data_IF_742860115008
#
_entry.id   IF_742860115008
#
_cell.length_a   1.000
_cell.length_b   1.000
_cell.length_c   1.000
_cell.angle_alpha   90.00
_cell.angle_beta   90.00
_cell.angle_gamma   90.00
#
_symmetry.space_group_name_H-M   'P 1'
#
loop_
_entity.id
_entity.type
_entity.pdbx_description
1 polymer ?
#
# COMPACT_ATOMS: atom_id res chain seq x y z
N UNK A 1 15.54 1.37 -4.15
CA UNK A 1 15.29 -0.18 -3.59
C UNK A 1 14.61 -0.71 -4.34
N UNK A 2 14.10 -1.78 -4.59
CA UNK A 2 12.84 -2.49 -5.23
C UNK A 2 11.74 -2.76 -4.08
N UNK A 3 10.61 -2.66 -4.18
CA UNK A 3 9.22 -2.50 -3.33
C UNK A 3 8.22 -3.62 -3.81
N UNK A 4 7.75 -4.73 -3.00
CA UNK A 4 7.15 -5.60 -3.18
C UNK A 4 5.75 -5.11 -2.50
N UNK A 5 4.34 -4.72 -2.76
CA UNK A 5 3.48 -4.87 -2.11
C UNK A 5 2.47 -5.86 -1.95
N UNK A 6 1.79 -6.58 -0.85
CA UNK A 6 1.20 -7.05 -0.61
C UNK A 6 -0.34 -7.27 -0.40
N UNK A 7 -1.26 -6.70 -0.77
CA UNK A 7 -2.75 -6.67 -0.08
C UNK A 7 -3.70 -7.84 -0.26
N UNK A 8 -3.81 -7.85 1.14
CA UNK A 8 -4.44 -9.30 2.01
C UNK A 8 -5.69 -9.09 1.77
N UNK A 9 -7.05 -9.65 1.56
CA UNK A 9 -7.87 -10.17 2.13
C UNK A 9 -7.97 -11.40 2.86
N UNK A 10 -8.32 -11.41 3.86
CA UNK A 10 -8.81 -12.62 4.87
C UNK A 10 -9.70 -13.68 4.35
N UNK A 11 -9.59 -14.63 4.73
CA UNK A 11 -10.34 -15.84 4.48
C UNK A 11 -11.70 -15.74 4.87
N UNK A 12 -12.72 -16.38 3.57
CA UNK A 12 -13.95 -16.54 3.96
C UNK A 12 -14.41 -17.10 4.98
N UNK A 13 -15.43 -16.33 5.77
CA UNK A 13 -15.90 -16.88 7.45
C UNK A 13 -14.39 -16.80 8.47
N UNK A 14 -13.64 -15.63 8.25
CA UNK A 14 -12.75 -15.30 9.37
C UNK A 14 -12.93 -13.95 9.29
N UNK A 15 -12.71 -13.50 10.93
CA UNK A 15 -13.32 -11.99 11.56
C UNK A 15 -11.96 -11.34 11.22
N UNK A 16 -12.43 -10.31 10.96
CA UNK A 16 -10.93 -8.93 10.59
C UNK A 16 -9.96 -9.29 12.27
N UNK A 17 -10.60 -9.71 13.49
CA UNK A 17 -9.90 -9.52 14.23
C UNK A 17 -9.04 -10.90 14.58
N UNK A 18 -9.30 -11.58 14.06
CA UNK A 18 -8.40 -13.25 14.03
C UNK A 18 -7.84 -12.86 12.95
N UNK A 19 -7.92 -12.49 11.64
CA UNK A 19 -6.49 -11.89 11.34
C UNK A 19 -5.75 -11.12 10.94
N UNK A 20 -6.52 -9.79 11.48
CA UNK A 20 -5.20 -9.32 11.93
C UNK A 20 -4.23 -9.73 13.22
N UNK A 21 -4.84 -10.83 14.01
CA UNK A 21 -3.78 -11.56 15.16
C UNK A 21 -3.01 -12.16 14.85
N UNK A 22 -3.48 -13.01 13.70
CA UNK A 22 -2.43 -13.98 12.85
C UNK A 22 -1.26 -13.44 12.07
N UNK A 23 -1.74 -12.22 11.40
CA UNK A 23 -1.21 -11.36 10.10
C UNK A 23 -0.08 -10.47 11.46
N UNK A 24 -0.12 -10.22 12.34
CA UNK A 24 0.44 -9.29 13.38
C UNK A 24 1.75 -10.29 13.88
N UNK A 25 0.85 -11.70 14.75
CA UNK A 25 1.20 -12.25 15.69
C UNK A 25 2.05 -13.27 15.40
N UNK A 26 1.59 -13.58 13.93
CA UNK A 26 1.93 -15.02 13.57
C UNK A 26 3.20 -14.84 12.01
N UNK A 27 2.49 -14.45 11.07
CA UNK A 27 3.00 -14.21 10.05
C UNK A 27 4.20 -13.33 10.08
N UNK A 28 3.65 -11.81 10.96
CA UNK A 28 5.04 -10.76 10.59
C UNK A 28 6.22 -10.92 11.28
N UNK A 29 6.58 -12.00 12.75
CA UNK A 29 7.17 -12.82 13.18
C UNK A 29 7.71 -14.02 12.26
N UNK A 30 7.00 -14.47 11.50
CA UNK A 30 7.71 -15.86 10.54
C UNK A 30 8.46 -15.01 9.31
N UNK A 31 8.03 -13.51 8.73
CA UNK A 31 8.89 -12.91 7.89
C UNK A 31 10.28 -12.35 8.47
N UNK A 32 10.15 -11.88 10.06
CA UNK A 32 11.66 -11.48 10.49
C UNK A 32 12.21 -12.30 11.14
N UNK A 33 11.91 -13.64 11.25
CA UNK A 33 12.98 -14.51 11.48
C UNK A 33 13.76 -14.94 9.95
N UNK A 34 12.84 -15.00 8.77
CA UNK A 34 13.70 -15.02 7.40
C UNK A 34 14.10 -13.75 6.47
N UNK A 35 14.74 -12.91 7.78
CA UNK A 35 15.07 -11.93 7.24
C UNK A 35 16.27 -11.89 6.65
N UNK A 36 17.33 -12.64 7.58
CA UNK A 36 19.06 -12.67 6.53
C UNK A 36 18.86 -13.77 5.31
N UNK A 37 18.20 -14.92 5.65
CA UNK A 37 17.16 -15.38 4.62
C UNK A 37 16.61 -15.00 3.02
N UNK A 38 16.02 -13.95 3.48
CA UNK A 38 15.50 -13.38 2.04
C UNK A 38 16.45 -11.81 1.72
N UNK A 39 17.62 -11.41 2.34
CA UNK A 39 17.61 -10.10 2.06
C UNK A 39 16.92 -9.23 2.55
N UNK A 40 16.01 -8.87 3.35
CA UNK A 40 15.16 -7.59 3.20
C UNK A 40 15.84 -7.11 4.13
N UNK A 41 15.34 -5.56 3.69
CA UNK A 41 16.23 -4.51 3.79
C UNK A 41 14.72 -3.56 5.11
N UNK A 42 13.92 -3.89 4.69
CA UNK A 42 12.69 -3.46 5.17
C UNK A 42 11.27 -3.99 5.07
N UNK A 43 10.04 -4.02 6.80
CA UNK A 43 9.16 -4.82 6.05
C UNK A 43 8.97 -4.05 7.14
N UNK A 44 7.08 -3.99 6.78
CA UNK A 44 6.21 -2.99 7.46
C UNK A 44 4.79 -3.78 6.63
N UNK A 45 4.11 -3.99 8.16
CA UNK A 45 2.77 -4.30 7.96
C UNK A 45 1.73 -3.20 8.18
N UNK A 46 0.67 -3.28 7.55
CA UNK A 46 -0.43 -1.92 7.76
C UNK A 46 -1.36 -2.82 7.88
N UNK A 47 -2.29 -2.54 8.94
CA UNK A 47 -3.62 -2.66 9.75
C UNK A 47 -5.05 -1.80 9.22
N UNK A 48 -5.78 -2.55 7.95
CA UNK A 48 -6.92 -1.38 7.92
C UNK A 48 -7.73 -1.29 9.05
N UNK A 49 -8.45 0.06 9.22
CA UNK A 49 -9.04 0.69 9.98
C UNK A 49 -10.55 0.16 9.39
N UNK A 50 -10.74 -0.75 8.88
CA UNK A 50 -12.36 -1.25 8.64
C UNK A 50 -13.31 -0.42 9.03
N UNK A 51 -13.43 -0.04 10.17
CA UNK A 51 -14.48 0.37 10.97
C UNK A 51 -14.58 1.87 10.85
N UNK A 52 -12.90 2.88 10.16
CA UNK A 52 -12.88 4.58 10.31
C UNK A 52 -13.95 5.40 9.61
N UNK A 53 -14.75 6.15 10.57
CA UNK A 53 -15.83 6.83 9.22
C UNK A 53 -14.73 7.96 8.17
N UNK A 54 -14.12 8.36 8.78
CA UNK A 54 -13.08 9.04 7.44
C UNK A 54 -12.70 8.25 6.15
N UNK A 55 -12.34 7.44 6.98
CA UNK A 55 -12.31 6.57 5.67
C UNK A 55 -13.30 5.82 4.44
N UNK A 56 -14.61 5.92 5.39
CA UNK A 56 -15.95 5.38 4.79
C UNK A 56 -16.01 6.77 3.80
N UNK A 57 -16.38 8.29 4.50
CA UNK A 57 -16.85 9.01 3.72
C UNK A 57 -15.30 9.71 2.23
N UNK A 58 -14.48 9.45 2.28
CA UNK A 58 -13.17 9.38 1.57
C UNK A 58 -13.89 8.63 0.40
N UNK A 59 -13.99 7.03 0.56
CA UNK A 59 -14.56 6.31 -0.35
C UNK A 59 -16.12 6.35 -0.88
N UNK A 60 -16.51 6.95 -0.06
CA UNK A 60 -18.42 7.65 -0.59
C UNK A 60 -18.19 8.50 -1.38
N UNK A 61 -16.85 9.68 -1.74
CA UNK A 61 -16.96 10.46 -3.03
C UNK A 61 -16.35 9.51 -4.32
N UNK A 62 -16.12 8.29 -3.95
CA UNK A 62 -15.74 7.69 -4.72
C UNK A 62 -16.51 6.13 -4.77
N UNK A 63 -18.05 6.37 -5.63
CA UNK A 63 -18.88 4.91 -5.12
C UNK A 63 -18.49 3.71 -5.82
N UNK A 64 -17.41 3.89 -7.45
CA UNK A 64 -16.48 2.98 -7.90
C UNK A 64 -16.23 2.10 -7.62
N UNK A 65 -15.14 2.62 -6.41
CA UNK A 65 -14.46 1.85 -6.09
C UNK A 65 -14.29 0.53 -5.22
N UNK A 66 -13.69 -0.42 -4.84
CA UNK A 66 -14.13 -1.56 -4.20
C UNK A 66 -13.66 -1.45 -2.67
N UNK A 67 -14.13 -2.36 -1.57
CA UNK A 67 -13.73 -2.28 -0.89
C UNK A 67 -12.56 -2.52 -0.08
N UNK A 68 -12.53 -1.81 0.94
CA UNK A 68 -10.89 -2.04 1.62
C UNK A 68 -10.35 -3.44 1.43
N UNK A 69 -8.82 -3.58 1.55
CA UNK A 69 -8.46 -4.72 2.04
C UNK A 69 -7.74 -4.85 3.34
N UNK A 70 -8.03 -5.93 3.98
CA UNK A 70 -7.70 -5.93 5.58
C UNK A 70 -6.60 -6.02 5.98
N UNK A 71 -5.68 -5.76 5.30
CA UNK A 71 -4.22 -5.33 5.62
C UNK A 71 -3.52 -5.01 4.49
N UNK A 72 -1.88 -4.89 4.58
CA UNK A 72 -1.06 -4.82 3.15
C UNK A 72 0.30 -5.07 4.22
N UNK A 73 1.11 -6.13 3.55
CA UNK A 73 2.44 -6.20 3.50
C UNK A 73 3.37 -5.46 2.25
N UNK A 74 4.26 -4.73 2.86
CA UNK A 74 5.45 -4.40 1.57
C UNK A 74 6.67 -4.50 2.44
N UNK A 75 7.48 -4.91 1.50
CA UNK A 75 8.82 -5.46 1.79
C UNK A 75 10.10 -4.74 0.42
N UNK A 76 11.10 -4.83 1.33
CA UNK A 76 12.70 -3.73 0.52
C UNK A 76 13.03 -4.64 0.35
N UNK A 77 14.08 -4.70 -1.30
CA UNK A 77 15.31 -5.21 -0.95
C UNK A 77 16.28 -3.79 -1.65
N UNK A 78 17.43 -4.13 -1.44
CA UNK A 78 18.76 -3.25 -2.15
C UNK A 78 18.45 -2.90 -3.43
N UNK A 79 17.69 -3.99 -4.29
CA UNK A 79 18.17 -4.29 -5.49
C UNK A 79 17.91 -4.95 -6.42
N UNK A 80 17.35 -5.35 -7.55
CA UNK A 80 16.97 -6.72 -8.37
C UNK A 80 17.59 -7.71 -7.94
N UNK A 81 18.80 -7.51 -8.22
CA UNK A 81 19.73 -8.73 -8.21
C UNK A 81 20.08 -9.40 -6.46
N UNK A 82 19.81 -8.63 -5.81
CA UNK A 82 19.74 -9.25 -4.11
C UNK A 82 18.57 -10.18 -4.15
N UNK A 83 17.40 -9.59 -4.70
CA UNK A 83 16.02 -10.23 -4.58
C UNK A 83 16.12 -11.45 -5.06
N UNK A 84 16.59 -11.64 -6.97
CA UNK A 84 17.01 -12.66 -7.42
C UNK A 84 17.34 -13.69 -6.45
N UNK A 85 18.68 -13.62 -5.96
CA UNK A 85 19.71 -14.38 -5.32
C UNK A 85 19.04 -14.76 -4.18
N UNK A 86 18.25 -14.24 -3.21
CA UNK A 86 17.79 -14.32 -2.12
C UNK A 86 16.48 -15.32 -2.53
N UNK A 87 15.52 -14.92 -3.41
CA UNK A 87 14.17 -15.87 -3.63
C UNK A 87 14.80 -17.21 -4.95
N UNK A 88 16.05 -17.00 -5.30
CA UNK A 88 16.39 -18.43 -5.79
C UNK A 88 17.07 -19.22 -5.59
N UNK A 89 17.66 -18.93 -4.05
CA UNK A 89 18.36 -19.55 -3.81
C UNK A 89 17.86 -21.06 -2.72
N UNK A 90 18.26 -22.13 -2.10
CA UNK A 90 17.49 -23.55 -1.94
C UNK A 90 16.67 -22.82 -0.62
N UNK A 91 17.53 -22.25 0.15
CA UNK A 91 16.94 -21.75 1.58
C UNK A 91 16.04 -20.85 1.43
N UNK A 92 16.02 -19.44 0.82
CA UNK A 92 15.16 -18.94 -0.11
C UNK A 92 13.59 -19.43 -0.66
N UNK A 93 14.09 -20.53 -1.22
CA UNK A 93 12.60 -21.21 -1.72
C UNK A 93 11.60 -21.68 -0.88
N UNK A 94 12.58 -22.47 0.20
CA UNK A 94 11.99 -22.98 1.52
C UNK A 94 11.36 -21.96 2.57
N UNK A 95 11.99 -20.87 2.76
CA UNK A 95 11.24 -20.05 3.87
C UNK A 95 10.28 -19.62 2.75
N UNK A 96 9.95 -18.87 1.69
CA UNK A 96 9.03 -18.87 0.60
C UNK A 96 7.99 -19.62 1.19
N UNK A 97 8.15 -21.06 0.69
CA UNK A 97 6.96 -22.40 1.04
C UNK A 97 6.97 -21.96 2.06
N UNK A 98 7.25 -21.68 3.48
CA UNK A 98 6.23 -21.78 4.87
C UNK A 98 5.60 -20.65 4.73
N UNK A 99 6.51 -19.39 4.43
CA UNK A 99 5.26 -18.35 4.07
C UNK A 99 4.14 -18.22 3.22
N UNK A 100 3.86 -19.18 2.11
CA UNK A 100 2.97 -19.13 1.30
C UNK A 100 2.11 -20.19 2.73
N UNK A 101 2.58 -21.49 3.34
CA UNK A 101 1.68 -22.27 3.73
C UNK A 101 1.30 -21.86 5.34
N UNK A 102 2.04 -20.20 5.83
CA UNK A 102 1.19 -19.68 6.73
C UNK A 102 0.21 -18.76 6.22
N UNK A 103 0.38 -17.97 4.77
CA UNK A 103 -0.38 -17.16 4.25
C UNK A 103 -2.02 -17.72 3.76
N UNK A 104 -2.11 -18.71 3.50
CA UNK A 104 -2.81 -19.39 3.14
C UNK A 104 -3.85 -20.63 4.35
N UNK A 105 -3.41 -20.00 5.87
CA UNK A 105 -4.41 -20.37 7.29
C UNK A 105 -5.43 -18.77 7.19
N UNK A 106 -4.88 -17.89 7.21
CA UNK A 106 -5.05 -16.40 6.95
C UNK A 106 -5.93 -16.01 5.74
N UNK A 107 -5.01 -15.80 4.70
CA UNK A 107 -5.53 -14.97 3.79
C UNK A 107 -6.37 -15.69 2.34
N UNK A 108 -6.95 -15.30 2.20
CA UNK A 108 -7.66 -15.37 0.89
C UNK A 108 -6.93 -14.88 -0.57
N UNK A 109 -5.81 -15.84 -0.79
CA UNK A 109 -4.90 -15.56 -1.67
C UNK A 109 -5.12 -15.10 -3.28
N UNK A 110 -6.78 -15.90 -3.30
CA UNK A 110 -6.99 -15.49 -4.72
C UNK A 110 -8.10 -14.47 -4.93
N UNK A 111 -8.14 -13.37 -4.05
CA UNK A 111 -8.88 -12.14 -3.69
C UNK A 111 -7.69 -11.16 -3.52
N UNK A 112 -6.18 -11.60 -3.19
CA UNK A 112 -5.30 -10.80 -2.30
C UNK A 112 -4.48 -10.47 -4.14
N UNK A 113 -3.34 -9.43 -3.91
CA UNK A 113 -2.52 -9.23 -4.65
C UNK A 113 -1.15 -8.85 -4.61
N UNK A 114 -0.12 -9.70 -4.87
CA UNK A 114 0.96 -9.11 -4.44
C UNK A 114 1.84 -8.47 -5.77
N UNK A 115 2.88 -7.67 -5.77
CA UNK A 115 3.39 -7.24 -6.83
C UNK A 115 4.76 -5.83 -7.00
N UNK A 116 5.43 -5.90 -7.71
CA UNK A 116 6.56 -4.94 -7.64
C UNK A 116 6.41 -3.98 -8.06
N UNK A 117 7.32 -2.66 -7.36
CA UNK A 117 6.83 -1.22 -7.31
C UNK A 117 8.32 -0.81 -7.11
N UNK A 118 8.50 0.49 -7.62
CA UNK A 118 9.13 1.49 -7.54
C UNK A 118 8.16 2.88 -6.98
N UNK A 119 9.34 3.18 -5.99
CA UNK A 119 8.92 4.61 -4.81
C UNK A 119 9.34 5.91 -6.02
N UNK A 120 8.59 6.91 -6.20
CA UNK A 120 8.50 7.99 -6.82
C UNK A 120 8.00 8.87 -5.44
N UNK A 121 8.87 9.08 -4.19
CA UNK A 121 8.33 9.94 -3.51
C UNK A 121 8.32 11.62 -3.82
N UNK A 122 7.07 12.27 -3.19
CA UNK A 122 6.00 13.60 -3.70
C UNK A 122 6.67 14.37 -2.51
N UNK A 123 6.27 14.23 -1.14
CA UNK A 123 6.36 14.72 -0.20
C UNK A 123 6.91 13.64 0.36
N UNK A 124 8.24 13.76 0.88
CA UNK A 124 8.68 12.75 2.09
C UNK A 124 10.37 13.61 3.07
N UNK A 125 9.52 14.31 4.06
CA UNK A 125 10.35 15.08 5.29
C UNK A 125 11.15 14.11 5.41
N UNK A 126 12.48 13.88 6.03
CA UNK A 126 13.77 13.37 6.58
C UNK A 126 13.76 13.89 8.84
N UNK A 127 14.55 12.65 9.23
CA UNK A 127 14.19 11.39 8.72
C UNK A 127 12.64 10.70 8.54
N UNK A 128 12.78 9.46 8.08
CA UNK A 128 11.22 9.34 8.07
C UNK A 128 10.48 8.56 9.04
N UNK A 129 11.37 7.93 9.68
CA UNK A 129 11.18 7.58 10.85
C UNK A 129 10.11 8.30 12.00
N UNK A 130 10.21 9.35 11.72
CA UNK A 130 9.18 10.47 12.73
C UNK A 130 7.81 10.64 12.71
N UNK A 131 7.29 9.71 11.15
CA UNK A 131 6.35 10.11 10.57
C UNK A 131 5.84 8.78 10.04
N UNK A 132 5.18 7.84 10.74
CA UNK A 132 4.86 6.76 10.83
C UNK A 132 3.23 6.31 11.70
N UNK A 133 2.29 5.78 10.91
CA UNK A 133 1.12 5.55 11.53
C UNK A 133 1.37 4.79 12.45
N UNK A 134 1.65 4.41 13.35
CA UNK A 134 1.79 3.46 14.66
C UNK A 134 0.54 3.70 15.23
N UNK A 135 -0.17 1.91 15.97
CA UNK A 135 -0.81 2.72 17.10
C UNK A 135 -0.38 3.71 18.15
N UNK A 136 -1.43 4.57 18.97
CA UNK A 136 -1.58 5.36 19.59
C UNK A 136 -0.50 6.51 19.14
N UNK A 137 -0.31 6.76 17.87
CA UNK A 137 0.32 8.14 17.28
C UNK A 137 -1.56 8.52 16.64
N UNK A 138 -1.30 9.84 16.69
CA UNK A 138 -2.41 10.69 15.80
C UNK A 138 -2.32 10.61 14.89
N UNK A 139 -1.44 9.82 13.84
CA UNK A 139 -0.97 9.67 12.34
C UNK A 139 -1.49 8.22 11.85
N UNK A 140 -2.45 8.36 10.55
CA UNK A 140 -3.11 7.66 10.33
C UNK A 140 -2.64 7.67 8.72
N UNK A 141 -2.67 6.06 8.11
CA UNK A 141 -2.03 6.32 6.63
C UNK A 141 -2.89 5.54 5.54
N UNK A 142 -3.37 6.44 5.02
CA UNK A 142 -3.77 5.96 3.34
C UNK A 142 -3.31 5.28 2.61
N UNK A 143 -4.27 4.36 2.19
CA UNK A 143 -3.38 3.45 1.01
C UNK A 143 -4.38 3.75 0.20
N UNK A 144 -4.08 3.42 -1.34
CA UNK A 144 -4.95 3.48 -2.17
C UNK A 144 -4.05 2.60 -3.13
N UNK A 145 -4.56 1.44 -3.87
CA UNK A 145 -4.21 0.62 -4.98
C UNK A 145 -5.30 1.28 -6.33
N UNK A 146 -4.46 1.19 -7.55
CA UNK A 146 -5.18 1.57 -8.34
C UNK A 146 -4.85 0.89 -9.87
N UNK A 147 -5.43 0.81 -10.62
CA UNK A 147 -5.97 0.51 -12.29
C UNK A 147 -5.43 1.67 -13.05
N UNK A 148 -4.57 1.71 -13.95
CA UNK A 148 -4.67 2.74 -15.16
C UNK A 148 -5.49 2.92 -16.33
N UNK A 149 -6.52 3.82 -15.81
CA UNK A 149 -7.56 4.00 -17.01
C UNK A 149 -7.25 3.16 -18.57
N UNK A 150 -7.59 2.25 -18.68
CA UNK A 150 -7.81 1.51 -20.44
C UNK A 150 -7.19 2.20 -21.43
N UNK A 151 -7.64 3.88 -21.87
CA UNK A 151 -7.04 4.86 -22.95
C UNK A 151 -5.84 5.25 -22.79
N UNK A 152 -5.09 5.67 -21.29
CA UNK A 152 -4.12 5.58 -21.16
C UNK A 152 -3.13 5.00 -20.76
N UNK A 153 -3.37 3.42 -20.45
CA UNK A 153 -2.47 2.35 -20.09
C UNK A 153 -1.57 2.89 -19.21
N UNK A 154 -0.97 1.51 -18.31
CA UNK A 154 0.08 1.85 -17.62
C UNK A 154 1.25 2.97 -17.52
N UNK A 155 1.69 3.10 -18.28
CA UNK A 155 2.66 4.07 -18.68
C UNK A 155 2.50 5.85 -18.54
N UNK A 156 1.14 5.50 -19.64
CA UNK A 156 0.69 6.67 -19.67
C UNK A 156 -0.07 7.31 -18.15
N UNK A 157 -0.32 6.55 -17.54
CA UNK A 157 -0.87 6.51 -16.15
C UNK A 157 0.27 7.28 -14.92
N UNK A 158 1.62 6.66 -14.85
CA UNK A 158 2.58 6.97 -14.46
C UNK A 158 2.84 8.22 -14.92
N UNK A 159 3.12 8.63 -15.53
CA UNK A 159 3.84 10.12 -16.32
C UNK A 159 2.59 11.02 -15.75
N UNK A 160 1.28 11.07 -15.92
CA UNK A 160 0.28 11.73 -15.42
C UNK A 160 0.70 11.80 -14.20
N UNK A 161 0.31 10.54 -13.28
CA UNK A 161 -0.01 10.56 -12.12
C UNK A 161 1.67 11.03 -11.37
N UNK A 162 2.95 10.93 -11.97
CA UNK A 162 4.07 12.27 -11.14
C UNK A 162 3.87 13.24 -11.98
N UNK A 163 3.43 13.87 -12.78
CA UNK A 163 3.85 14.86 -13.05
C UNK A 163 2.41 15.92 -13.28
N UNK A 164 1.49 15.86 -13.17
CA UNK A 164 0.15 16.26 -13.27
C UNK A 164 -0.58 16.14 -11.35
N UNK A 165 -0.93 15.09 -11.43
CA UNK A 165 -1.40 14.95 -10.19
C UNK A 165 -0.49 15.01 -8.92
N UNK A 166 1.17 14.53 -9.05
CA UNK A 166 1.82 14.80 -8.16
C UNK A 166 2.16 16.33 -8.28
N UNK A 167 2.18 17.40 -9.23
CA UNK A 167 2.27 18.69 -9.00
C UNK A 167 0.68 19.21 -8.09
N UNK A 168 -0.09 18.50 -8.20
CA UNK A 168 -1.22 19.75 -7.27
C UNK A 168 -1.16 18.73 -5.65
N UNK A 169 -0.56 17.34 -5.57
CA UNK A 169 -0.11 17.35 -4.01
C UNK A 169 1.14 17.99 -3.78
N UNK A 170 1.75 18.20 -4.82
CA UNK A 170 3.37 19.04 -3.96
C UNK A 170 2.77 20.24 -3.75
N UNK A 171 1.79 21.17 -4.38
CA UNK A 171 1.30 22.21 -4.40
C UNK A 171 0.41 22.79 -2.93
N UNK A 172 -0.77 21.80 -3.02
CA UNK A 172 -1.44 21.63 -1.98
C UNK A 172 -1.38 20.72 -0.65
N UNK A 173 -0.54 19.85 -0.69
CA UNK A 173 -0.15 18.81 0.14
C UNK A 173 0.14 19.75 1.96
N UNK A 174 0.67 20.77 2.17
CA UNK A 174 0.49 21.20 3.15
C UNK A 174 -0.81 21.84 3.53
N UNK A 175 -1.48 22.18 2.76
CA UNK A 175 -3.18 22.52 3.58
C UNK A 175 -3.94 21.61 3.21
N UNK A 176 -3.85 19.92 2.64
CA UNK A 176 -4.40 19.03 2.94
C UNK A 176 -3.76 18.64 4.01
N UNK A 177 -2.66 18.90 4.88
CA UNK A 177 -2.34 17.93 5.68
C UNK A 177 -1.73 16.57 5.05
N UNK A 178 -0.79 17.00 4.20
CA UNK A 178 -0.08 15.72 4.35
C UNK A 178 1.54 15.75 4.40
N UNK A 179 1.71 14.85 5.71
CA UNK A 179 2.97 14.53 6.04
C UNK A 179 3.98 13.97 5.22
N UNK A 180 3.56 13.28 4.65
CA UNK A 180 4.17 12.30 3.76
C UNK A 180 3.60 11.42 2.44
N UNK A 181 4.01 11.54 1.53
CA UNK A 181 3.23 11.13 -0.02
C UNK A 181 4.25 10.64 -0.87
N UNK A 182 3.80 9.26 -0.62
CA UNK A 182 4.59 8.41 -1.71
C UNK A 182 3.86 8.10 -2.90
N UNK A 183 4.09 7.62 -3.96
CA UNK A 183 3.70 7.04 -5.09
C UNK A 183 4.69 5.91 -5.50
N UNK A 184 4.05 4.68 -5.25
CA UNK A 184 4.56 3.09 -6.13
C UNK A 184 4.10 2.93 -7.54
N UNK A 185 5.02 2.86 -8.12
CA UNK A 185 4.81 2.91 -9.68
C UNK A 185 5.05 1.34 -10.14
N UNK A 186 4.25 0.36 -10.38
CA UNK A 186 4.27 -1.31 -10.93
C UNK A 186 5.32 -1.25 -11.79
N UNK A 187 5.60 -2.41 -11.94
CA UNK A 187 6.46 -2.78 -13.39
C UNK A 187 6.66 -3.87 -13.62
N UNK A 188 6.93 -4.40 -14.67
CA UNK A 188 6.98 -5.70 -15.22
C UNK A 188 8.14 -5.94 -14.62
N UNK A 189 8.38 -7.29 -14.31
CA UNK A 189 9.65 -8.34 -14.25
C UNK A 189 9.34 -9.77 -14.10
N UNK A 190 10.62 -11.15 -14.49
CA UNK A 190 9.98 -11.90 -14.32
C UNK A 190 10.02 -12.42 -12.58
N UNK A 191 10.58 -11.88 -11.64
CA UNK A 191 10.50 -12.11 -10.28
C UNK A 191 8.90 -11.68 -9.70
N UNK A 192 8.70 -11.22 -10.84
CA UNK A 192 6.86 -10.98 -10.07
C UNK A 192 6.34 -12.25 -9.72
N UNK A 193 6.18 -13.24 -10.93
CA UNK A 193 5.69 -14.62 -11.55
C UNK A 193 6.39 -15.51 -9.99
N UNK A 194 7.69 -15.10 -9.78
CA UNK A 194 8.25 -16.24 -8.57
C UNK A 194 7.22 -15.66 -7.18
N UNK A 195 6.75 -14.35 -6.88
CA UNK A 195 5.75 -14.55 -5.91
C UNK A 195 4.19 -14.57 -6.11
N UNK A 196 3.98 -14.66 -7.49
CA UNK A 196 2.30 -14.57 -8.19
C UNK A 196 1.96 -16.39 -8.04
N UNK A 197 2.96 -17.03 -8.23
CA UNK A 197 2.37 -17.97 -9.09
C UNK A 197 1.59 -19.09 -8.02
N UNK A 198 2.35 -19.09 -6.76
CA UNK A 198 2.26 -20.23 -5.88
C UNK A 198 1.13 -19.79 -5.47
N UNK A 199 0.93 -18.47 -5.17
CA UNK A 199 -0.32 -17.91 -4.36
C UNK A 199 -1.37 -17.95 -5.11
N UNK A 200 -1.28 -18.05 -6.24
CA UNK A 200 -2.57 -17.80 -7.30
C UNK A 200 -3.35 -16.09 -6.94
N UNK A 201 -2.42 -15.08 -6.79
CA UNK A 201 -3.13 -14.15 -6.40
C UNK A 201 -3.51 -13.56 -7.86
N UNK A 202 -4.92 -12.14 -7.33
CA UNK A 202 -5.02 -11.68 -8.22
C UNK A 202 -3.94 -10.95 -9.64
N UNK A 203 -4.06 -10.48 -10.93
CA UNK A 203 -3.61 -9.51 -11.25
C UNK A 203 -2.69 -8.04 -10.93
N UNK A 204 -1.72 -8.14 -11.07
CA UNK A 204 -1.12 -6.92 -10.19
C UNK A 204 -1.88 -5.47 -10.64
N UNK A 205 -2.04 -4.54 -9.79
CA UNK A 205 -2.03 -3.58 -9.62
C UNK A 205 -1.37 -2.40 -10.41
N UNK A 206 -1.24 -1.75 -11.28
CA UNK A 206 -0.53 -0.38 -11.76
C UNK A 206 0.18 0.83 -10.91
N UNK A 207 -0.28 0.71 -9.73
CA UNK A 207 0.13 1.17 -8.74
C UNK A 207 -0.16 1.50 -7.29
N UNK A 208 0.35 2.17 -6.16
CA UNK A 208 -0.31 2.11 -4.84
C UNK A 208 0.24 3.53 -4.79
N UNK A 209 -0.18 3.93 -4.15
CA UNK A 209 -0.55 5.04 -3.25
C UNK A 209 -0.64 5.50 -1.26
N UNK A 210 0.57 5.70 -0.73
CA UNK A 210 0.59 5.83 0.58
C UNK A 210 0.86 7.22 0.89
N UNK A 211 -0.18 7.94 1.85
CA UNK A 211 -0.77 9.04 1.96
C UNK A 211 -0.55 9.39 3.85
N UNK A 212 0.45 10.19 4.69
CA UNK A 212 0.23 9.97 6.10
C UNK A 212 -0.09 11.41 6.15
N UNK A 213 -1.27 11.58 7.48
CA UNK A 213 -1.81 12.43 7.91
C UNK A 213 -1.95 12.38 9.82
N UNK A 214 -1.99 13.35 10.27
CA UNK A 214 -1.89 13.75 11.07
C UNK A 214 -3.97 13.77 11.63
N UNK A 215 -4.52 12.69 12.19
CA UNK A 215 -6.16 12.66 12.00
C UNK A 215 -6.92 13.90 12.78
N UNK A 216 -6.52 14.65 13.62
CA UNK A 216 -7.00 15.65 13.78
C UNK A 216 -7.59 16.80 12.82
N UNK A 217 -6.30 17.29 12.49
CA UNK A 217 -5.94 18.29 10.85
C UNK A 217 -6.91 17.61 9.99
N UNK A 218 -7.11 16.42 9.76
CA UNK A 218 -7.28 15.71 8.18
C UNK A 218 -9.00 16.17 8.72
N UNK A 219 -9.28 15.80 9.81
CA UNK A 219 -10.79 15.62 10.36
C UNK A 219 -11.19 17.33 10.04
N UNK A 220 -10.41 18.22 10.53
CA UNK A 220 -10.72 20.09 10.68
C UNK A 220 -10.87 20.26 9.08
N UNK A 221 -9.80 19.68 8.04
CA UNK A 221 -9.90 20.17 6.79
C UNK A 221 -11.30 19.60 6.06
N UNK A 222 -11.50 18.18 6.43
CA UNK A 222 -12.92 17.66 5.73
C UNK A 222 -13.81 18.43 6.18
N UNK A 223 -13.94 18.75 7.28
CA UNK A 223 -15.46 19.81 8.33
C UNK A 223 -15.36 20.96 7.86
N UNK A 224 -14.19 21.49 6.90
CA UNK A 224 -14.26 22.88 6.46
C UNK A 224 -14.34 23.08 4.75
N UNK A 225 -15.60 23.38 4.18
CA UNK A 225 -15.09 23.20 2.78
C UNK A 225 -14.85 24.35 2.25
N UNK A 226 -14.62 25.17 2.74
CA UNK A 226 -14.05 27.01 2.34
C UNK A 226 -12.63 26.65 2.35
N UNK A 227 -12.03 25.51 2.84
CA UNK A 227 -10.28 25.97 3.18
C UNK A 227 -9.47 25.32 2.15
N UNK A 228 -8.41 25.67 2.21
CA UNK A 228 -7.83 25.62 0.73
C UNK A 228 -7.26 24.27 1.08
N UNK A 229 -7.22 23.10 1.57
CA UNK A 229 -7.04 22.06 1.83
C UNK A 229 -8.41 20.85 1.40
N UNK A 230 -9.42 21.50 1.65
CA UNK A 230 -10.57 20.84 0.83
C UNK A 230 -11.01 21.09 -0.65
N UNK A 231 -10.26 22.05 -0.95
CA UNK A 231 -10.08 22.93 -2.52
C UNK A 231 -9.06 21.95 -3.29
N UNK A 232 -8.15 21.63 -2.38
CA UNK A 232 -6.89 20.36 -2.70
C UNK A 232 -7.40 19.06 -3.06
N UNK A 233 -8.20 18.59 -2.36
CA UNK A 233 -9.12 17.48 -2.43
C UNK A 233 -9.72 17.44 -3.20
N UNK A 234 -10.31 18.88 -3.41
CA UNK A 234 -11.40 18.32 -4.68
C UNK A 234 -10.68 18.28 -6.10
N UNK A 235 -9.59 19.13 -6.40
CA UNK A 235 -8.76 19.11 -7.65
C UNK A 235 -8.24 17.33 -7.56
N UNK A 236 -7.57 16.77 -6.61
CA UNK A 236 -7.28 15.43 -6.45
C UNK A 236 -8.32 14.41 -6.99
N UNK A 237 -9.36 14.68 -6.78
CA UNK A 237 -10.78 13.50 -6.94
C UNK A 237 -10.74 13.75 -8.56
N UNK A 238 -11.30 15.17 -8.98
CA UNK A 238 -11.47 15.23 -9.88
C UNK A 238 -10.49 14.74 -11.42
N UNK A 239 -9.14 14.91 -10.81
CA UNK A 239 -7.71 14.63 -11.58
C UNK A 239 -7.73 13.18 -11.67
N UNK A 240 -8.12 12.08 -10.31
CA UNK A 240 -8.42 10.79 -10.48
C UNK A 240 -8.70 10.18 -11.45
N UNK A 241 -9.97 10.72 -11.93
CA UNK A 241 -11.12 10.24 -13.29
C UNK A 241 -10.23 10.60 -14.35
N UNK A 242 -9.31 11.16 -14.68
CA UNK A 242 -8.22 11.44 -15.91
C UNK A 242 -7.06 10.45 -16.56
N UNK A 243 -6.82 9.58 -15.16
CA UNK A 243 -5.53 8.81 -15.32
C UNK A 243 -6.37 7.24 -14.60
N UNK A 244 -7.08 6.98 -13.36
CA UNK A 244 -7.45 5.70 -12.99
C UNK A 244 -8.59 5.03 -13.27
N UNK A 245 -8.54 3.88 -13.12
CA UNK A 245 -10.04 3.24 -13.59
C UNK A 245 -10.73 2.96 -11.91
N UNK A 246 -11.16 4.29 -11.52
CA UNK A 246 -11.99 4.28 -10.04
C UNK A 246 -12.68 2.26 -10.14
N UNK A 247 -13.15 1.66 -10.74
CA UNK A 247 -13.97 0.62 -10.48
C UNK A 247 -12.71 -0.45 -10.37
N UNK A 248 -11.66 -0.23 -10.75
CA UNK A 248 -10.13 -1.33 -10.69
C UNK A 248 -9.91 -0.91 -9.46
N UNK A 249 -10.36 0.42 -8.68
CA UNK A 249 -9.45 0.93 -7.68
C UNK A 249 -10.04 0.69 -6.11
N UNK A 250 -9.07 0.88 -5.25
CA UNK A 250 -9.52 0.69 -3.97
C UNK A 250 -8.70 1.63 -3.02
N UNK A 251 -9.40 2.24 -2.12
CA UNK A 251 -8.43 3.23 -0.69
C UNK A 251 -9.40 2.93 0.89
N UNK A 252 -8.01 2.59 1.34
CA UNK A 252 -8.31 3.06 2.82
C UNK A 252 -7.64 3.50 3.82
N UNK A 253 -7.94 3.41 5.44
CA UNK A 253 -7.14 4.24 5.95
C UNK A 253 -6.46 2.75 7.02
N UNK A 254 -5.40 3.00 7.71
CA UNK A 254 -4.38 1.89 8.39
C UNK A 254 -3.70 2.35 9.25
N UNK A 255 -3.06 1.54 10.50
CA UNK A 255 -2.22 1.65 11.28
C UNK A 255 -0.97 0.57 10.98
N UNK A 256 0.54 0.89 11.14
CA UNK A 256 1.36 0.38 10.36
C UNK A 256 2.26 -0.03 11.53
N UNK A 257 2.85 -1.14 11.69
CA UNK A 257 4.29 -1.31 12.37
C UNK A 257 5.35 -1.72 11.64
N UNK A 258 6.26 -1.55 11.83
CA UNK A 258 7.62 -1.67 11.26
C UNK A 258 8.03 -2.46 11.48
N UNK A 259 8.38 -3.60 11.35
CA UNK A 259 9.14 -5.24 11.97
C UNK A 259 10.52 -5.40 11.79
N UNK A 260 10.81 -4.95 10.18
CA UNK A 260 12.06 -5.19 10.04
C UNK A 260 12.39 -3.50 9.40
N UNK A 261 13.98 -2.78 9.97
CA UNK A 261 14.42 -1.69 8.99
C UNK A 261 15.86 -1.54 9.61
N UNK A 262 16.72 -1.72 8.26
CA UNK A 262 18.62 -1.97 8.92
C UNK A 262 19.02 -1.16 7.66
#
# INVERSE_FOLDING_TARGET
MIRVNFVLRRRPGMSAQDFENIFRNVYGPLVAKYQSILELQKYIQSYTLLKDTLGAALRAARPEMHEPFDGTAAFWWPNRERMAAALGSPAGKAALAELIECERTFADLSRSCIFLTREIPQINPMPEDCILAKNGSPIVKLIYVLHALPALGRAGCQVWWQTRHGAITRRYGAAMGFLRYIQSHSFDDPLHAALANDRGTLAAYDGMTEVWFDRLYLDSVIRNPDCEGSEGFGLLLEDEYKFVDLSGASTWFAKEQVLIER
#
